data_IF_109815887742
#
_entry.id   IF_109815887742
#
_cell.length_a   1.000
_cell.length_b   1.000
_cell.length_c   1.000
_cell.angle_alpha   90.00
_cell.angle_beta   90.00
_cell.angle_gamma   90.00
#
_symmetry.space_group_name_H-M   'P 1'
#
loop_
_entity.id
_entity.type
_entity.pdbx_description
1 polymer ?
2 non-polymer ?
3 non-polymer ?
4 non-polymer ?
5 water ?
#
# COMPACT_ATOMS: atom_id res chain seq x y z
N UNK A 1 -26.83 3.97 6.39
CA UNK A 1 -25.48 4.23 5.86
C UNK A 1 -24.56 2.99 6.00
N UNK A 2 -23.54 2.91 5.14
CA UNK A 2 -22.67 1.77 5.18
C UNK A 2 -21.31 1.99 5.87
N UNK A 3 -20.74 0.87 6.26
CA UNK A 3 -19.42 0.85 6.85
C UNK A 3 -19.06 -0.64 6.84
N UNK A 4 -17.79 -0.94 7.01
CA UNK A 4 -17.38 -2.32 7.03
C UNK A 4 -15.94 -2.44 7.52
N UNK A 5 -15.53 -3.67 7.80
CA UNK A 5 -14.17 -3.93 8.24
C UNK A 5 -13.69 -5.14 7.45
N UNK A 6 -12.56 -4.95 6.78
CA UNK A 6 -11.93 -6.00 6.02
C UNK A 6 -10.67 -6.35 6.76
N UNK A 7 -10.42 -7.64 6.99
CA UNK A 7 -9.21 -8.00 7.68
C UNK A 7 -8.06 -8.26 6.73
N UNK A 8 -6.91 -7.68 6.98
CA UNK A 8 -5.76 -7.95 6.14
C UNK A 8 -4.83 -8.92 6.85
N UNK A 9 -3.95 -9.58 6.08
CA UNK A 9 -3.00 -10.49 6.71
C UNK A 9 -1.69 -10.35 5.96
N UNK A 10 -0.59 -10.19 6.69
CA UNK A 10 0.71 -10.09 6.05
C UNK A 10 1.22 -11.46 5.58
N UNK A 11 1.99 -11.45 4.52
CA UNK A 11 2.64 -12.64 4.01
C UNK A 11 3.98 -12.75 4.77
N UNK A 12 4.82 -13.69 4.38
CA UNK A 12 6.12 -13.86 5.04
C UNK A 12 6.91 -12.54 5.11
N UNK A 13 7.41 -12.22 6.30
CA UNK A 13 8.18 -11.00 6.51
C UNK A 13 7.39 -9.71 6.30
N UNK A 14 6.06 -9.82 6.25
CA UNK A 14 5.20 -8.65 6.04
C UNK A 14 5.53 -8.04 4.66
N UNK A 15 5.87 -8.88 3.70
CA UNK A 15 6.25 -8.35 2.41
C UNK A 15 5.08 -7.66 1.73
N UNK A 16 3.88 -8.21 1.93
CA UNK A 16 2.68 -7.58 1.40
C UNK A 16 1.52 -7.98 2.29
N UNK A 17 0.39 -7.28 2.14
CA UNK A 17 -0.77 -7.55 2.95
C UNK A 17 -1.95 -7.85 2.03
N UNK A 18 -2.58 -8.99 2.26
CA UNK A 18 -3.70 -9.38 1.43
C UNK A 18 -5.03 -9.32 2.19
N UNK A 19 -6.09 -9.07 1.42
CA UNK A 19 -7.41 -8.96 1.98
C UNK A 19 -8.36 -9.59 0.98
N UNK A 20 -9.32 -10.37 1.44
CA UNK A 20 -10.28 -10.97 0.51
C UNK A 20 -11.24 -9.93 -0.07
N UNK A 21 -11.62 -10.13 -1.33
CA UNK A 21 -12.54 -9.24 -2.03
C UNK A 21 -13.38 -10.17 -2.90
N UNK A 22 -14.69 -10.02 -2.82
CA UNK A 22 -15.57 -10.87 -3.62
C UNK A 22 -16.04 -10.13 -4.85
N UNK A 23 -15.70 -10.67 -6.01
CA UNK A 23 -16.13 -10.09 -7.27
C UNK A 23 -17.05 -11.04 -8.03
N UNK A 24 -18.29 -10.62 -8.28
CA UNK A 24 -19.24 -11.47 -9.00
C UNK A 24 -19.36 -12.85 -8.35
N UNK A 25 -19.37 -12.89 -7.02
CA UNK A 25 -19.46 -14.17 -6.30
C UNK A 25 -18.15 -14.96 -6.07
N UNK A 26 -17.06 -14.59 -6.73
CA UNK A 26 -15.79 -15.28 -6.55
C UNK A 26 -14.87 -14.48 -5.61
N UNK A 27 -14.33 -15.11 -4.56
CA UNK A 27 -13.43 -14.41 -3.64
C UNK A 27 -11.96 -14.51 -4.03
N UNK A 28 -11.32 -13.37 -4.20
CA UNK A 28 -9.91 -13.29 -4.55
C UNK A 28 -9.15 -12.63 -3.41
N UNK A 29 -7.86 -12.92 -3.27
CA UNK A 29 -7.05 -12.28 -2.25
C UNK A 29 -6.27 -11.17 -2.92
N UNK A 30 -6.63 -9.92 -2.64
CA UNK A 30 -5.97 -8.78 -3.26
C UNK A 30 -5.06 -7.97 -2.35
N UNK A 31 -4.10 -7.29 -2.95
CA UNK A 31 -3.17 -6.44 -2.22
C UNK A 31 -3.74 -5.01 -2.31
N UNK A 32 -4.24 -4.46 -1.21
CA UNK A 32 -4.80 -3.09 -1.22
C UNK A 32 -3.66 -2.10 -1.28
N UNK A 33 -3.76 -1.17 -2.21
CA UNK A 33 -2.66 -0.28 -2.48
C UNK A 33 -3.09 1.17 -2.57
N UNK A 34 -2.76 1.93 -1.54
CA UNK A 34 -3.12 3.36 -1.54
C UNK A 34 -2.26 4.18 -2.49
N UNK A 35 -1.28 3.54 -3.13
CA UNK A 35 -0.37 4.22 -4.07
C UNK A 35 -0.78 4.12 -5.55
N UNK A 36 -1.89 3.45 -5.84
CA UNK A 36 -2.35 3.36 -7.23
C UNK A 36 -3.87 3.33 -7.26
N UNK A 37 -4.43 3.62 -8.44
CA UNK A 37 -5.86 3.73 -8.58
C UNK A 37 -6.59 2.68 -9.40
N UNK A 38 -5.91 1.58 -9.71
CA UNK A 38 -6.52 0.50 -10.48
C UNK A 38 -6.91 -0.72 -9.65
N UNK A 39 -8.07 -1.29 -9.94
CA UNK A 39 -8.48 -2.53 -9.29
C UNK A 39 -8.29 -3.57 -10.41
N UNK A 40 -7.24 -4.36 -10.36
CA UNK A 40 -7.04 -5.32 -11.44
C UNK A 40 -6.88 -6.71 -10.87
N UNK A 41 -7.34 -7.72 -11.61
CA UNK A 41 -7.30 -9.08 -11.10
C UNK A 41 -6.84 -10.12 -12.12
N UNK A 42 -6.29 -11.21 -11.60
CA UNK A 42 -5.92 -12.34 -12.46
C UNK A 42 -7.25 -12.82 -13.02
N UNK A 43 -7.26 -13.19 -14.30
CA UNK A 43 -8.52 -13.60 -14.92
C UNK A 43 -8.31 -14.80 -15.83
N UNK A 44 -9.40 -15.30 -16.35
CA UNK A 44 -9.40 -16.44 -17.25
C UNK A 44 -8.84 -16.06 -18.63
N UNK A 45 -8.57 -14.77 -18.84
CA UNK A 45 -8.02 -14.33 -20.13
C UNK A 45 -6.53 -14.51 -20.18
N UNK A 46 -5.90 -14.81 -19.04
CA UNK A 46 -4.46 -15.04 -19.01
C UNK A 46 -4.22 -16.45 -19.54
N UNK A 47 -2.99 -16.72 -19.97
CA UNK A 47 -2.64 -18.06 -20.40
C UNK A 47 -2.88 -18.95 -19.19
N UNK A 48 -3.37 -20.15 -19.47
CA UNK A 48 -3.65 -21.09 -18.39
C UNK A 48 -2.45 -21.29 -17.46
N UNK A 49 -1.24 -21.24 -18.00
CA UNK A 49 -0.07 -21.48 -17.16
C UNK A 49 0.09 -20.38 -16.13
N UNK A 50 -0.35 -19.18 -16.49
CA UNK A 50 -0.22 -18.07 -15.56
C UNK A 50 -1.32 -18.01 -14.50
N UNK A 51 -2.40 -18.77 -14.70
CA UNK A 51 -3.50 -18.80 -13.75
C UNK A 51 -3.24 -19.71 -12.57
N UNK A 52 -2.24 -20.58 -12.72
CA UNK A 52 -1.94 -21.55 -11.69
C UNK A 52 -1.55 -20.97 -10.35
N UNK A 53 -2.18 -21.49 -9.30
CA UNK A 53 -1.91 -21.06 -7.93
C UNK A 53 -2.58 -19.74 -7.59
N UNK A 54 -3.65 -19.42 -8.31
CA UNK A 54 -4.38 -18.19 -8.08
C UNK A 54 -5.85 -18.44 -8.17
N UNK A 55 -6.64 -17.58 -7.55
CA UNK A 55 -8.09 -17.62 -7.70
C UNK A 55 -8.24 -16.59 -8.82
N UNK A 56 -8.98 -16.96 -9.86
CA UNK A 56 -9.13 -16.08 -11.01
C UNK A 56 -10.56 -15.62 -11.26
N UNK A 57 -10.69 -14.40 -11.79
CA UNK A 57 -11.99 -13.88 -12.14
C UNK A 57 -12.33 -14.33 -13.56
N UNK A 58 -13.55 -14.82 -13.77
CA UNK A 58 -14.04 -15.19 -15.10
C UNK A 58 -15.05 -14.14 -15.47
N UNK A 59 -14.66 -13.20 -16.33
CA UNK A 59 -15.54 -12.10 -16.71
C UNK A 59 -16.84 -12.51 -17.39
N UNK A 60 -16.78 -13.59 -18.16
CA UNK A 60 -17.93 -14.07 -18.94
C UNK A 60 -19.11 -14.48 -18.08
N UNK A 61 -18.84 -14.96 -16.87
CA UNK A 61 -19.89 -15.40 -15.99
C UNK A 61 -20.81 -14.32 -15.40
N UNK A 62 -20.25 -13.13 -15.08
CA UNK A 62 -21.02 -12.09 -14.40
C UNK A 62 -20.71 -10.65 -14.77
N UNK A 63 -19.60 -10.41 -15.44
CA UNK A 63 -19.21 -9.04 -15.78
C UNK A 63 -19.88 -8.49 -17.02
N UNK A 64 -20.00 -7.17 -17.09
CA UNK A 64 -20.53 -6.49 -18.28
C UNK A 64 -19.31 -5.86 -18.94
N UNK A 65 -18.99 -6.26 -20.17
CA UNK A 65 -17.79 -5.74 -20.83
C UNK A 65 -17.92 -4.31 -21.30
N UNK A 66 -16.88 -3.50 -21.10
CA UNK A 66 -16.89 -2.14 -21.65
C UNK A 66 -16.15 -2.30 -22.98
N UNK A 67 -16.90 -2.45 -24.06
CA UNK A 67 -16.26 -2.67 -25.33
C UNK A 67 -15.33 -1.50 -25.73
N UNK A 68 -14.13 -1.82 -26.18
CA UNK A 68 -13.17 -0.80 -26.61
C UNK A 68 -12.30 -0.22 -25.51
N UNK A 69 -12.59 -0.58 -24.26
CA UNK A 69 -11.83 -0.10 -23.11
C UNK A 69 -10.60 -0.95 -22.80
N UNK A 70 -9.52 -0.32 -22.38
CA UNK A 70 -8.32 -1.05 -22.03
C UNK A 70 -7.66 -0.36 -20.85
N UNK A 71 -6.68 -1.04 -20.26
CA UNK A 71 -5.93 -0.49 -19.15
C UNK A 71 -4.51 -1.03 -19.26
N UNK A 72 -3.58 -0.27 -18.72
CA UNK A 72 -2.18 -0.63 -18.77
C UNK A 72 -1.51 0.16 -17.68
N UNK A 73 -0.83 -0.53 -16.78
CA UNK A 73 -0.23 0.15 -15.65
C UNK A 73 1.21 -0.30 -15.46
N UNK A 74 2.03 0.65 -15.00
CA UNK A 74 3.45 0.43 -14.71
C UNK A 74 3.76 0.95 -13.31
N UNK A 75 4.31 0.07 -12.48
CA UNK A 75 4.63 0.39 -11.11
C UNK A 75 6.06 0.87 -10.90
N UNK A 76 6.31 1.36 -9.69
CA UNK A 76 7.59 1.89 -9.27
C UNK A 76 8.76 0.93 -9.46
N UNK A 77 8.56 -0.36 -9.19
CA UNK A 77 9.63 -1.35 -9.35
C UNK A 77 9.78 -1.83 -10.80
N UNK A 78 9.01 -1.22 -11.71
CA UNK A 78 9.04 -1.60 -13.12
C UNK A 78 8.05 -2.69 -13.52
N UNK A 79 7.38 -3.33 -12.56
CA UNK A 79 6.42 -4.37 -12.94
C UNK A 79 5.29 -3.72 -13.76
N UNK A 80 4.52 -4.54 -14.46
CA UNK A 80 3.42 -4.00 -15.25
C UNK A 80 2.34 -5.05 -15.51
N UNK A 81 1.17 -4.56 -15.93
CA UNK A 81 0.02 -5.41 -16.23
C UNK A 81 -0.86 -4.61 -17.16
N UNK A 82 -1.64 -5.33 -17.95
CA UNK A 82 -2.58 -4.71 -18.88
C UNK A 82 -3.70 -5.70 -19.22
N UNK A 83 -4.80 -5.17 -19.73
CA UNK A 83 -5.93 -6.00 -20.07
C UNK A 83 -7.13 -5.18 -20.49
N UNK A 84 -8.29 -5.81 -20.35
CA UNK A 84 -9.56 -5.22 -20.71
C UNK A 84 -10.42 -4.90 -19.49
N UNK A 85 -11.64 -4.42 -19.70
CA UNK A 85 -12.44 -3.94 -18.58
C UNK A 85 -13.88 -4.39 -18.56
N UNK A 86 -14.36 -4.72 -17.37
CA UNK A 86 -15.73 -5.16 -17.15
C UNK A 86 -16.25 -4.46 -15.90
N UNK A 87 -17.56 -4.34 -15.79
CA UNK A 87 -18.14 -3.81 -14.54
C UNK A 87 -18.76 -5.00 -13.85
N UNK A 88 -18.74 -5.01 -12.52
CA UNK A 88 -19.29 -6.16 -11.80
C UNK A 88 -19.53 -5.72 -10.37
N UNK A 89 -20.08 -6.63 -9.56
CA UNK A 89 -20.30 -6.36 -8.13
C UNK A 89 -19.02 -6.67 -7.37
N UNK A 90 -18.60 -5.75 -6.50
CA UNK A 90 -17.36 -5.95 -5.76
C UNK A 90 -17.63 -5.67 -4.31
N UNK A 91 -17.46 -6.71 -3.49
CA UNK A 91 -17.70 -6.60 -2.05
C UNK A 91 -16.44 -6.65 -1.22
N UNK A 92 -16.29 -5.70 -0.29
CA UNK A 92 -15.10 -5.68 0.56
C UNK A 92 -15.60 -5.39 1.96
N UNK A 93 -15.35 -6.31 2.89
CA UNK A 93 -15.80 -6.12 4.27
C UNK A 93 -17.30 -5.87 4.43
N UNK A 94 -18.11 -6.50 3.59
CA UNK A 94 -19.54 -6.32 3.69
C UNK A 94 -20.06 -5.10 2.94
N UNK A 95 -19.16 -4.26 2.43
CA UNK A 95 -19.56 -3.08 1.64
C UNK A 95 -19.49 -3.44 0.16
N UNK A 96 -20.62 -3.36 -0.53
CA UNK A 96 -20.69 -3.70 -1.95
C UNK A 96 -20.75 -2.53 -2.92
N UNK A 97 -19.85 -2.51 -3.89
CA UNK A 97 -19.91 -1.51 -4.93
C UNK A 97 -20.56 -2.19 -6.13
N UNK A 98 -21.70 -1.68 -6.58
CA UNK A 98 -22.33 -2.25 -7.77
C UNK A 98 -21.81 -1.48 -9.00
N UNK A 99 -21.56 -2.17 -10.09
CA UNK A 99 -21.08 -1.51 -11.31
C UNK A 99 -19.63 -1.04 -11.23
N UNK A 100 -18.86 -1.60 -10.29
CA UNK A 100 -17.46 -1.22 -10.16
C UNK A 100 -16.68 -1.75 -11.35
N UNK A 101 -15.80 -0.91 -11.90
CA UNK A 101 -14.95 -1.34 -13.00
C UNK A 101 -13.88 -2.32 -12.52
N UNK A 102 -13.87 -3.51 -13.09
CA UNK A 102 -12.87 -4.51 -12.74
C UNK A 102 -11.95 -4.69 -13.93
N UNK A 103 -10.66 -4.48 -13.73
CA UNK A 103 -9.68 -4.58 -14.81
C UNK A 103 -9.13 -6.00 -14.88
N UNK A 104 -9.58 -6.73 -15.90
CA UNK A 104 -9.17 -8.12 -16.08
C UNK A 104 -7.82 -8.20 -16.78
N UNK A 105 -6.86 -8.85 -16.14
CA UNK A 105 -5.53 -8.98 -16.72
C UNK A 105 -5.48 -9.90 -17.92
N UNK A 106 -4.80 -9.43 -18.96
CA UNK A 106 -4.50 -10.21 -20.17
C UNK A 106 -2.99 -10.49 -20.26
N UNK A 107 -2.20 -9.63 -19.63
CA UNK A 107 -0.75 -9.78 -19.60
C UNK A 107 -0.24 -9.24 -18.28
N UNK A 108 0.77 -9.89 -17.72
CA UNK A 108 1.37 -9.48 -16.46
C UNK A 108 2.86 -9.78 -16.54
N UNK A 109 3.67 -8.91 -15.97
CA UNK A 109 5.10 -9.06 -16.00
C UNK A 109 5.55 -10.15 -15.02
N UNK A 110 6.83 -10.50 -15.09
CA UNK A 110 7.39 -11.57 -14.27
C UNK A 110 7.16 -11.46 -12.77
N UNK A 111 7.23 -10.24 -12.22
CA UNK A 111 7.03 -10.06 -10.79
C UNK A 111 5.68 -10.63 -10.35
N UNK A 112 4.65 -10.37 -11.12
CA UNK A 112 3.34 -10.88 -10.78
C UNK A 112 3.21 -12.37 -11.07
N UNK A 113 3.87 -12.83 -12.13
CA UNK A 113 3.80 -14.25 -12.44
C UNK A 113 4.48 -15.02 -11.29
N UNK A 114 5.46 -14.42 -10.63
CA UNK A 114 6.15 -15.12 -9.56
C UNK A 114 5.44 -15.07 -8.22
N UNK A 115 4.66 -14.03 -8.00
CA UNK A 115 3.99 -13.86 -6.71
C UNK A 115 2.63 -14.56 -6.65
N UNK A 116 2.58 -15.71 -6.00
CA UNK A 116 1.32 -16.40 -5.89
C UNK A 116 0.51 -16.01 -4.65
N UNK A 117 1.01 -15.05 -3.89
CA UNK A 117 0.33 -14.61 -2.67
C UNK A 117 -0.88 -13.71 -2.93
N UNK A 118 -0.94 -13.10 -4.11
CA UNK A 118 -2.10 -12.27 -4.37
C UNK A 118 -2.66 -12.61 -5.74
N UNK A 119 -3.91 -12.22 -5.94
CA UNK A 119 -4.65 -12.42 -7.19
C UNK A 119 -4.91 -11.09 -7.90
N UNK A 120 -4.14 -10.06 -7.54
CA UNK A 120 -4.31 -8.73 -8.14
C UNK A 120 -4.19 -7.63 -7.08
N UNK A 121 -4.46 -6.39 -7.49
CA UNK A 121 -4.37 -5.24 -6.60
C UNK A 121 -5.64 -4.43 -6.60
N UNK A 122 -5.99 -3.87 -5.45
CA UNK A 122 -7.16 -2.99 -5.35
C UNK A 122 -6.61 -1.60 -5.00
N UNK A 123 -6.69 -0.67 -5.96
CA UNK A 123 -6.12 0.67 -5.77
C UNK A 123 -7.01 1.57 -4.89
N UNK A 124 -6.36 2.36 -4.05
CA UNK A 124 -7.07 3.27 -3.16
C UNK A 124 -6.49 4.70 -3.22
N UNK A 125 -5.67 4.98 -4.23
CA UNK A 125 -5.17 6.34 -4.47
C UNK A 125 -6.36 7.11 -5.10
N UNK A 126 -6.18 8.38 -5.44
CA UNK A 126 -7.28 9.13 -6.04
C UNK A 126 -7.61 8.64 -7.46
N UNK A 127 -8.89 8.68 -7.84
CA UNK A 127 -9.31 8.17 -9.14
C UNK A 127 -8.70 8.87 -10.34
N UNK A 128 -8.18 10.07 -10.13
CA UNK A 128 -7.56 10.86 -11.21
C UNK A 128 -6.42 10.14 -11.92
N UNK A 129 -5.76 9.21 -11.23
CA UNK A 129 -4.69 8.44 -11.82
C UNK A 129 -5.07 7.03 -12.29
N UNK A 130 -6.35 6.70 -12.30
CA UNK A 130 -6.78 5.40 -12.82
C UNK A 130 -6.36 5.35 -14.31
N UNK A 131 -5.83 4.21 -14.75
CA UNK A 131 -5.29 4.06 -16.11
C UNK A 131 -6.28 3.66 -17.23
N UNK A 132 -7.54 3.39 -16.90
CA UNK A 132 -8.49 2.96 -17.94
C UNK A 132 -8.68 3.97 -19.06
N UNK A 133 -8.60 3.48 -20.30
CA UNK A 133 -8.75 4.26 -21.52
C UNK A 133 -10.00 3.74 -22.24
N UNK A 134 -10.76 4.55 -22.96
CA UNK A 134 -10.55 5.99 -23.16
C UNK A 134 -11.07 6.92 -22.06
N UNK A 135 -11.79 6.38 -21.10
CA UNK A 135 -12.32 7.19 -20.01
C UNK A 135 -11.99 6.44 -18.71
N UNK A 136 -11.31 7.14 -17.81
CA UNK A 136 -10.90 6.54 -16.54
C UNK A 136 -12.07 6.21 -15.63
N UNK A 137 -11.88 5.20 -14.79
CA UNK A 137 -12.92 4.73 -13.88
C UNK A 137 -12.60 5.12 -12.45
N UNK A 138 -13.59 4.97 -11.57
CA UNK A 138 -13.37 5.27 -10.16
C UNK A 138 -12.93 4.04 -9.36
N UNK A 139 -12.14 4.30 -8.32
CA UNK A 139 -11.65 3.25 -7.42
C UNK A 139 -12.85 2.76 -6.61
N UNK A 140 -12.69 1.59 -6.00
CA UNK A 140 -13.74 1.04 -5.16
C UNK A 140 -14.19 2.07 -4.14
N UNK A 141 -13.23 2.77 -3.55
CA UNK A 141 -13.55 3.76 -2.52
C UNK A 141 -14.37 4.90 -3.06
N UNK A 142 -13.95 5.47 -4.19
CA UNK A 142 -14.71 6.57 -4.78
C UNK A 142 -16.08 6.12 -5.23
N UNK A 143 -16.21 4.86 -5.62
CA UNK A 143 -17.50 4.35 -6.04
C UNK A 143 -18.51 4.29 -4.90
N UNK A 144 -18.07 3.83 -3.73
CA UNK A 144 -18.92 3.65 -2.56
C UNK A 144 -18.96 4.82 -1.59
N UNK A 145 -18.03 5.74 -1.75
CA UNK A 145 -17.84 6.88 -0.85
C UNK A 145 -19.11 7.58 -0.39
N UNK A 146 -20.02 7.85 -1.31
CA UNK A 146 -21.25 8.57 -0.97
C UNK A 146 -22.21 7.74 -0.13
N UNK A 147 -22.06 6.42 -0.14
CA UNK A 147 -22.95 5.56 0.64
C UNK A 147 -22.42 5.33 2.06
N UNK A 148 -21.15 5.61 2.29
CA UNK A 148 -20.56 5.37 3.60
C UNK A 148 -21.02 6.38 4.66
N UNK A 149 -20.94 5.98 5.93
CA UNK A 149 -21.29 6.86 7.05
C UNK A 149 -20.40 8.10 7.05
N UNK A 150 -19.11 7.92 6.79
CA UNK A 150 -18.19 9.04 6.64
C UNK A 150 -17.33 8.65 5.47
N UNK A 151 -16.98 9.61 4.61
CA UNK A 151 -16.21 9.37 3.40
C UNK A 151 -14.72 9.22 3.67
N UNK A 152 -14.38 8.13 4.35
CA UNK A 152 -13.00 7.87 4.71
C UNK A 152 -12.78 6.37 4.89
N UNK A 153 -11.52 5.98 4.97
CA UNK A 153 -11.15 4.61 5.30
C UNK A 153 -9.92 4.76 6.21
N UNK A 154 -9.64 3.72 6.99
CA UNK A 154 -8.51 3.81 7.91
C UNK A 154 -7.80 2.47 7.88
N UNK A 155 -6.52 2.45 8.25
CA UNK A 155 -5.81 1.19 8.18
C UNK A 155 -4.85 0.99 9.34
N UNK A 156 -4.79 -0.26 9.79
CA UNK A 156 -3.86 -0.69 10.82
C UNK A 156 -3.21 -1.97 10.25
N UNK A 157 -1.98 -1.80 9.78
CA UNK A 157 -1.13 -2.88 9.28
C UNK A 157 -0.27 -3.27 10.44
N UNK A 158 -0.20 -4.56 10.70
CA UNK A 158 0.58 -5.07 11.82
C UNK A 158 1.75 -5.95 11.46
N UNK A 159 2.66 -6.11 12.41
CA UNK A 159 3.79 -7.00 12.22
C UNK A 159 3.41 -8.45 12.57
N UNK A 160 3.36 -9.31 11.54
CA UNK A 160 3.03 -10.70 11.75
C UNK A 160 1.74 -10.97 12.51
N UNK A 161 0.71 -10.16 12.27
CA UNK A 161 -0.57 -10.37 12.91
C UNK A 161 -1.61 -9.79 11.95
N UNK A 162 -2.85 -10.25 12.03
CA UNK A 162 -3.89 -9.73 11.16
C UNK A 162 -4.13 -8.26 11.52
N UNK A 163 -4.54 -7.47 10.54
CA UNK A 163 -4.78 -6.05 10.76
C UNK A 163 -6.14 -5.75 10.12
N UNK A 164 -6.47 -4.46 9.99
CA UNK A 164 -7.76 -4.16 9.41
C UNK A 164 -7.73 -2.96 8.48
N UNK A 165 -8.77 -2.91 7.65
CA UNK A 165 -9.11 -1.76 6.83
C UNK A 165 -10.53 -1.41 7.28
N UNK A 166 -10.67 -0.24 7.91
CA UNK A 166 -12.00 0.20 8.34
C UNK A 166 -12.56 1.10 7.27
N UNK A 167 -13.71 0.76 6.74
CA UNK A 167 -14.35 1.60 5.74
C UNK A 167 -15.54 2.38 6.32
N UNK A 168 -15.52 3.70 6.15
CA UNK A 168 -16.63 4.55 6.56
C UNK A 168 -16.76 4.86 8.05
N UNK A 169 -15.73 4.52 8.84
CA UNK A 169 -15.79 4.83 10.27
C UNK A 169 -14.40 4.64 10.86
N UNK A 170 -14.19 5.25 12.01
CA UNK A 170 -12.91 5.21 12.70
C UNK A 170 -13.05 4.35 13.96
N UNK A 171 -12.14 3.40 14.14
CA UNK A 171 -12.21 2.55 15.31
C UNK A 171 -11.20 3.12 16.29
N UNK A 172 -11.71 3.85 17.30
CA UNK A 172 -10.83 4.48 18.27
C UNK A 172 -10.04 3.52 19.14
N UNK A 173 -10.46 2.25 19.17
CA UNK A 173 -9.72 1.29 20.00
C UNK A 173 -8.42 0.84 19.33
N UNK A 174 -8.22 1.24 18.07
CA UNK A 174 -7.02 0.87 17.33
C UNK A 174 -5.78 1.73 17.53
N UNK A 175 -5.94 2.85 18.25
CA UNK A 175 -4.80 3.74 18.48
C UNK A 175 -4.90 4.34 19.89
N UNK A 176 -3.77 4.86 20.33
CA UNK A 176 -3.63 5.53 21.62
C UNK A 176 -3.79 7.02 21.40
N UNK A 177 -4.45 7.70 22.34
CA UNK A 177 -4.59 9.14 22.25
C UNK A 177 -5.57 9.58 21.17
N UNK A 178 -5.38 10.81 20.71
CA UNK A 178 -6.22 11.40 19.68
C UNK A 178 -5.48 11.45 18.35
N UNK A 179 -6.25 11.54 17.27
CA UNK A 179 -5.67 11.68 15.93
C UNK A 179 -5.17 13.09 15.66
N UNK A 180 -4.07 13.19 14.93
CA UNK A 180 -3.57 14.48 14.48
C UNK A 180 -3.74 14.45 12.96
N UNK A 181 -4.37 15.46 12.38
CA UNK A 181 -4.58 15.53 10.93
C UNK A 181 -3.63 16.45 10.23
N UNK A 182 -3.36 16.19 8.96
CA UNK A 182 -2.49 17.07 8.19
C UNK A 182 -3.08 17.10 6.79
N UNK A 183 -2.88 18.21 6.08
CA UNK A 183 -3.44 18.34 4.75
C UNK A 183 -2.78 17.46 3.68
N UNK A 184 -3.61 16.98 2.75
CA UNK A 184 -3.13 16.15 1.64
C UNK A 184 -3.11 16.93 0.34
N UNK A 185 -2.02 16.78 -0.42
CA UNK A 185 -1.91 17.34 -1.77
C UNK A 185 -2.23 16.18 -2.72
N UNK A 186 -3.41 16.20 -3.35
CA UNK A 186 -3.79 15.14 -4.26
C UNK A 186 -3.54 15.42 -5.75
N UNK A 187 -2.79 16.48 -6.03
CA UNK A 187 -2.51 16.89 -7.40
C UNK A 187 -1.88 15.83 -8.32
N UNK A 188 -1.09 14.92 -7.79
CA UNK A 188 -0.52 13.84 -8.59
C UNK A 188 -1.25 12.53 -8.34
N UNK A 189 -2.40 12.63 -7.68
CA UNK A 189 -3.27 11.49 -7.39
C UNK A 189 -2.89 10.68 -6.16
N UNK A 190 -1.85 11.10 -5.43
CA UNK A 190 -1.43 10.32 -4.26
C UNK A 190 -1.92 10.93 -2.95
N UNK A 191 -1.83 10.17 -1.86
CA UNK A 191 -2.14 10.70 -0.54
C UNK A 191 -0.81 11.28 -0.10
N UNK A 192 -0.50 12.45 -0.63
CA UNK A 192 0.75 13.13 -0.35
C UNK A 192 0.66 14.07 0.86
N UNK A 193 1.70 14.11 1.68
CA UNK A 193 1.68 15.00 2.84
C UNK A 193 3.08 15.48 3.13
N UNK A 194 3.19 16.58 3.88
CA UNK A 194 4.50 17.13 4.24
C UNK A 194 4.89 16.80 5.65
N UNK A 195 6.18 16.60 5.86
CA UNK A 195 6.71 16.45 7.20
C UNK A 195 7.58 17.67 7.38
N UNK A 196 7.58 18.20 8.59
CA UNK A 196 8.36 19.38 8.94
C UNK A 196 9.83 19.14 9.24
N UNK A 197 10.12 17.94 9.74
CA UNK A 197 11.49 17.55 10.05
C UNK A 197 11.49 16.05 10.34
N UNK A 198 12.70 15.52 10.52
CA UNK A 198 12.86 14.10 10.83
C UNK A 198 14.04 13.98 11.78
N UNK A 199 14.08 12.82 12.44
CA UNK A 199 15.18 12.46 13.32
C UNK A 199 15.54 10.99 13.04
N UNK A 200 16.76 10.80 12.57
CA UNK A 200 17.28 9.47 12.28
C UNK A 200 18.26 9.19 13.40
N UNK A 201 17.84 8.48 14.44
CA UNK A 201 18.76 8.20 15.55
C UNK A 201 19.23 9.52 16.13
N UNK A 202 20.56 9.70 16.12
CA UNK A 202 21.18 10.90 16.68
C UNK A 202 21.25 12.13 15.78
N UNK A 203 20.77 12.00 14.54
CA UNK A 203 20.80 13.09 13.57
C UNK A 203 19.41 13.62 13.21
N UNK A 204 19.22 14.92 13.16
CA UNK A 204 17.94 15.48 12.76
C UNK A 204 18.14 16.23 11.46
N UNK A 205 17.08 16.48 10.71
CA UNK A 205 17.24 17.18 9.44
C UNK A 205 15.93 17.85 9.04
N UNK A 206 15.99 18.56 7.92
CA UNK A 206 14.91 19.33 7.37
C UNK A 206 13.80 18.46 6.78
N UNK A 207 12.61 19.03 6.67
CA UNK A 207 11.43 18.34 6.14
C UNK A 207 11.44 18.01 4.63
N UNK A 208 10.35 17.36 4.21
CA UNK A 208 10.22 16.92 2.82
C UNK A 208 8.79 16.38 2.67
N UNK A 209 8.40 15.99 1.46
CA UNK A 209 7.06 15.44 1.30
C UNK A 209 7.15 13.95 1.00
N UNK A 210 6.02 13.27 1.16
CA UNK A 210 6.00 11.85 0.85
C UNK A 210 4.59 11.37 0.72
N UNK A 211 4.45 10.13 0.25
CA UNK A 211 3.14 9.54 0.07
C UNK A 211 2.86 8.35 1.00
N UNK A 212 1.63 8.25 1.50
CA UNK A 212 1.23 7.14 2.35
C UNK A 212 0.88 6.03 1.35
N UNK A 213 1.65 4.95 1.37
CA UNK A 213 1.52 3.92 0.34
C UNK A 213 1.58 2.49 0.90
N UNK A 214 0.41 1.90 1.06
CA UNK A 214 0.32 0.56 1.60
C UNK A 214 0.90 -0.48 0.66
N UNK A 215 1.04 -0.11 -0.61
CA UNK A 215 1.51 -1.01 -1.67
C UNK A 215 3.02 -1.24 -1.72
N UNK A 216 3.77 -0.45 -0.96
CA UNK A 216 5.22 -0.56 -0.92
C UNK A 216 5.63 -1.12 0.43
N UNK A 217 6.46 -2.15 0.42
CA UNK A 217 6.87 -2.84 1.64
C UNK A 217 7.72 -1.98 2.57
N UNK A 218 8.64 -1.22 1.98
CA UNK A 218 9.63 -0.47 2.75
C UNK A 218 9.37 1.02 2.90
N UNK A 219 10.22 1.66 3.69
CA UNK A 219 10.20 3.10 3.90
C UNK A 219 11.32 3.60 2.99
N UNK A 220 10.96 4.25 1.87
CA UNK A 220 11.96 4.72 0.90
C UNK A 220 12.20 6.20 1.08
N UNK A 221 13.45 6.58 1.32
CA UNK A 221 13.79 7.96 1.60
C UNK A 221 14.93 8.42 0.71
N UNK A 222 15.21 9.71 0.73
CA UNK A 222 16.32 10.21 -0.05
C UNK A 222 17.62 9.57 0.36
N UNK A 223 18.53 9.43 -0.61
CA UNK A 223 19.84 8.86 -0.37
C UNK A 223 20.60 9.50 0.77
N UNK A 224 20.49 10.83 0.94
CA UNK A 224 21.19 11.54 2.01
C UNK A 224 20.72 11.07 3.38
N UNK A 225 19.40 10.85 3.52
CA UNK A 225 18.80 10.40 4.77
C UNK A 225 19.15 8.95 5.04
N UNK A 226 19.12 8.12 4.00
CA UNK A 226 19.50 6.72 4.16
C UNK A 226 20.96 6.60 4.66
N UNK A 227 21.85 7.38 4.05
CA UNK A 227 23.24 7.35 4.46
C UNK A 227 23.38 7.73 5.92
N UNK A 228 22.69 8.79 6.31
CA UNK A 228 22.74 9.26 7.68
C UNK A 228 22.29 8.20 8.63
N UNK A 229 21.20 7.54 8.27
CA UNK A 229 20.66 6.49 9.12
C UNK A 229 21.66 5.33 9.27
N UNK A 230 22.11 4.79 8.14
CA UNK A 230 23.03 3.65 8.22
C UNK A 230 24.43 3.94 8.72
N UNK A 231 24.84 5.20 8.69
CA UNK A 231 26.15 5.54 9.21
C UNK A 231 26.17 5.22 10.72
N UNK A 232 24.98 5.14 11.31
CA UNK A 232 24.83 4.85 12.74
C UNK A 232 24.67 3.37 13.09
N UNK A 233 24.61 2.53 12.05
CA UNK A 233 24.42 1.11 12.25
C UNK A 233 25.75 0.40 12.04
N UNK A 234 26.28 -0.19 13.11
CA UNK A 234 27.57 -0.81 12.99
C UNK A 234 27.57 -1.96 11.99
N UNK A 235 28.52 -1.90 11.06
CA UNK A 235 28.64 -2.93 10.03
C UNK A 235 27.65 -2.87 8.86
N UNK A 236 26.76 -1.89 8.81
CA UNK A 236 25.79 -1.83 7.69
C UNK A 236 26.55 -1.70 6.37
N UNK A 237 26.07 -2.43 5.36
CA UNK A 237 26.70 -2.41 4.05
C UNK A 237 25.63 -2.75 3.03
N UNK A 238 25.80 -2.25 1.81
CA UNK A 238 24.85 -2.57 0.78
C UNK A 238 25.13 -3.96 0.21
N UNK A 239 24.06 -4.66 -0.15
CA UNK A 239 24.16 -5.99 -0.71
C UNK A 239 23.08 -6.05 -1.76
N UNK A 240 23.52 -5.97 -3.01
CA UNK A 240 22.60 -5.97 -4.13
C UNK A 240 21.83 -7.27 -4.24
N UNK A 241 22.37 -8.36 -3.69
CA UNK A 241 21.64 -9.62 -3.69
C UNK A 241 20.40 -9.46 -2.81
N UNK A 242 20.57 -8.74 -1.71
CA UNK A 242 19.47 -8.53 -0.78
C UNK A 242 18.55 -7.40 -1.20
N UNK A 243 19.07 -6.40 -1.90
CA UNK A 243 18.22 -5.29 -2.29
C UNK A 243 18.51 -3.96 -1.60
N UNK A 244 19.58 -3.88 -0.84
CA UNK A 244 19.90 -2.63 -0.18
C UNK A 244 20.83 -2.87 1.00
N UNK A 245 20.75 -1.96 1.96
CA UNK A 245 21.56 -2.07 3.16
C UNK A 245 21.16 -3.27 3.98
N UNK A 246 22.15 -3.99 4.50
CA UNK A 246 21.90 -5.13 5.36
C UNK A 246 22.84 -4.99 6.54
N UNK A 247 22.53 -5.74 7.60
CA UNK A 247 23.33 -5.66 8.81
C UNK A 247 23.08 -6.92 9.62
N UNK A 248 23.92 -7.11 10.63
CA UNK A 248 23.81 -8.26 11.50
C UNK A 248 22.43 -8.21 12.15
N UNK A 249 21.72 -9.32 12.15
CA UNK A 249 20.38 -9.32 12.70
C UNK A 249 20.24 -8.87 14.15
N UNK A 250 21.28 -9.03 14.96
CA UNK A 250 21.20 -8.65 16.35
C UNK A 250 21.54 -7.19 16.65
N UNK A 251 21.90 -6.45 15.61
CA UNK A 251 22.25 -5.04 15.75
C UNK A 251 21.11 -4.23 16.38
N UNK A 252 21.48 -3.28 17.23
CA UNK A 252 20.52 -2.36 17.85
C UNK A 252 20.31 -1.22 16.85
N UNK A 253 19.11 -1.12 16.27
CA UNK A 253 18.83 -0.07 15.28
C UNK A 253 18.26 1.20 15.93
N UNK A 254 18.70 2.37 15.47
CA UNK A 254 18.11 3.60 16.00
C UNK A 254 16.65 3.79 15.52
N UNK A 255 15.90 4.61 16.24
CA UNK A 255 14.52 4.89 15.83
C UNK A 255 14.57 5.89 14.69
N UNK A 256 13.44 6.05 14.04
CA UNK A 256 13.33 7.04 13.00
C UNK A 256 11.99 7.72 13.25
N UNK A 257 11.96 9.04 13.18
CA UNK A 257 10.67 9.69 13.37
C UNK A 257 10.54 10.92 12.48
N UNK A 258 9.30 11.33 12.26
CA UNK A 258 9.06 12.51 11.45
C UNK A 258 8.05 13.36 12.19
N UNK A 259 8.18 14.67 12.04
CA UNK A 259 7.26 15.58 12.70
C UNK A 259 6.23 15.94 11.64
N UNK A 260 4.95 15.76 11.94
CA UNK A 260 3.87 16.04 10.98
C UNK A 260 2.82 16.90 11.70
N UNK A 261 2.73 18.17 11.30
CA UNK A 261 1.77 19.08 11.91
C UNK A 261 1.76 19.02 13.43
N UNK A 262 2.95 18.99 14.02
CA UNK A 262 3.11 18.95 15.49
C UNK A 262 3.18 17.55 16.11
N UNK A 263 2.74 16.55 15.38
CA UNK A 263 2.77 15.18 15.86
C UNK A 263 4.07 14.44 15.47
N UNK A 264 4.68 13.77 16.44
CA UNK A 264 5.88 13.01 16.12
C UNK A 264 5.54 11.55 15.83
N UNK A 265 5.67 11.14 14.58
CA UNK A 265 5.40 9.74 14.21
C UNK A 265 6.71 8.97 14.34
N UNK A 266 6.77 8.05 15.30
CA UNK A 266 8.00 7.31 15.52
C UNK A 266 7.95 5.87 15.07
N UNK A 267 8.95 5.47 14.29
CA UNK A 267 9.07 4.07 13.89
C UNK A 267 10.21 3.52 14.75
N UNK A 268 9.90 2.63 15.69
CA UNK A 268 10.93 2.12 16.57
C UNK A 268 11.94 1.30 15.80
N UNK A 269 13.19 1.30 16.26
CA UNK A 269 14.23 0.54 15.58
C UNK A 269 13.87 -0.94 15.35
N UNK A 270 13.15 -1.56 16.26
CA UNK A 270 12.79 -2.96 16.08
C UNK A 270 11.98 -3.23 14.80
N UNK A 271 11.16 -2.28 14.37
CA UNK A 271 10.39 -2.44 13.14
C UNK A 271 11.23 -2.17 11.91
N UNK A 272 12.36 -1.51 12.09
CA UNK A 272 13.21 -1.21 10.96
C UNK A 272 14.00 -2.47 10.54
N UNK A 273 14.00 -3.48 11.40
CA UNK A 273 14.65 -4.73 11.00
C UNK A 273 13.57 -5.49 10.23
N UNK A 274 13.66 -5.45 8.91
CA UNK A 274 12.67 -6.10 8.07
C UNK A 274 12.63 -7.63 8.19
N UNK A 275 13.79 -8.26 8.21
CA UNK A 275 13.80 -9.71 8.28
C UNK A 275 15.07 -10.17 7.62
N UNK A 276 15.24 -11.49 7.58
CA UNK A 276 16.43 -12.09 6.96
C UNK A 276 16.52 -11.55 5.55
N UNK A 277 17.74 -11.23 5.14
CA UNK A 277 18.02 -10.66 3.83
C UNK A 277 17.91 -11.71 2.74
N UNK A 278 17.79 -12.97 3.14
CA UNK A 278 17.75 -14.09 2.20
C UNK A 278 19.20 -14.37 1.81
N UNK A 279 20.04 -13.37 2.05
CA UNK A 279 21.46 -13.44 1.77
C UNK A 279 22.35 -14.03 2.85
N UNK A 280 21.96 -15.21 3.31
CA UNK A 280 22.73 -15.94 4.32
C UNK A 280 22.41 -15.65 5.77
N UNK A 281 23.12 -14.71 6.40
CA UNK A 281 22.89 -14.47 7.82
C UNK A 281 22.68 -13.03 8.26
N UNK A 282 22.48 -12.13 7.29
CA UNK A 282 22.23 -10.73 7.58
C UNK A 282 20.75 -10.44 7.48
N UNK A 283 20.36 -9.28 8.00
CA UNK A 283 18.98 -8.83 7.93
C UNK A 283 18.88 -7.61 7.02
N UNK A 284 17.73 -7.47 6.36
CA UNK A 284 17.52 -6.35 5.47
C UNK A 284 16.94 -5.17 6.25
N UNK A 285 17.44 -3.96 5.98
CA UNK A 285 16.92 -2.76 6.64
C UNK A 285 15.58 -2.34 6.04
N UNK A 286 14.68 -1.85 6.90
CA UNK A 286 13.35 -1.40 6.48
C UNK A 286 13.44 -0.05 5.76
N UNK A 287 14.52 0.70 5.97
CA UNK A 287 14.76 1.96 5.28
C UNK A 287 15.68 1.71 4.08
N UNK A 288 15.30 2.19 2.89
CA UNK A 288 16.15 2.04 1.68
C UNK A 288 15.93 3.26 0.79
N UNK A 289 16.76 3.39 -0.24
CA UNK A 289 16.70 4.53 -1.15
C UNK A 289 15.46 4.61 -2.03
N UNK A 290 15.01 5.84 -2.28
CA UNK A 290 13.91 6.12 -3.19
C UNK A 290 14.39 6.32 -4.62
N UNK A 291 15.67 6.04 -4.88
CA UNK A 291 16.19 6.13 -6.24
C UNK A 291 16.21 7.53 -6.83
N UNK A 292 16.17 8.55 -5.97
CA UNK A 292 16.25 9.92 -6.44
C UNK A 292 15.00 10.51 -7.04
N UNK A 293 13.84 9.90 -6.80
CA UNK A 293 12.59 10.43 -7.35
C UNK A 293 12.07 11.76 -6.78
N UNK A 294 12.69 12.29 -5.74
CA UNK A 294 12.29 13.58 -5.20
C UNK A 294 11.22 13.63 -4.12
N UNK A 295 10.70 12.48 -3.69
CA UNK A 295 9.73 12.48 -2.61
C UNK A 295 9.84 11.10 -1.97
N UNK A 296 9.41 11.00 -0.72
CA UNK A 296 9.55 9.75 0.01
C UNK A 296 8.31 8.87 -0.03
N UNK A 297 8.54 7.57 0.10
CA UNK A 297 7.44 6.62 0.07
C UNK A 297 7.26 6.04 1.48
N UNK A 298 6.16 6.41 2.13
CA UNK A 298 5.89 5.92 3.48
C UNK A 298 5.12 4.60 3.36
N UNK A 299 5.91 3.54 3.16
CA UNK A 299 5.42 2.18 2.96
C UNK A 299 5.10 1.45 4.27
N UNK A 300 4.92 0.14 4.15
CA UNK A 300 4.49 -0.66 5.26
C UNK A 300 5.33 -0.57 6.51
N UNK A 301 6.65 -0.41 6.38
CA UNK A 301 7.52 -0.34 7.55
C UNK A 301 7.05 0.82 8.46
N UNK A 302 6.71 1.94 7.84
CA UNK A 302 6.20 3.11 8.58
C UNK A 302 4.78 2.91 9.06
N UNK A 303 3.93 2.39 8.19
CA UNK A 303 2.52 2.19 8.51
C UNK A 303 2.26 1.22 9.66
N UNK A 304 3.17 0.27 9.86
CA UNK A 304 3.06 -0.69 10.95
C UNK A 304 3.09 -0.03 12.32
N UNK A 305 3.55 1.22 12.41
CA UNK A 305 3.61 1.92 13.69
C UNK A 305 2.44 2.84 13.96
N UNK A 306 1.57 3.04 12.98
CA UNK A 306 0.50 4.03 13.13
C UNK A 306 -0.85 3.52 12.70
N UNK A 307 -1.89 4.17 13.18
CA UNK A 307 -3.24 3.94 12.68
C UNK A 307 -3.37 5.14 11.76
N UNK A 308 -3.80 4.93 10.52
CA UNK A 308 -3.84 6.06 9.59
C UNK A 308 -5.23 6.20 8.98
N UNK A 309 -5.76 7.42 9.06
CA UNK A 309 -7.07 7.71 8.50
C UNK A 309 -6.92 8.45 7.18
N UNK A 310 -7.51 7.91 6.11
CA UNK A 310 -7.50 8.52 4.76
C UNK A 310 -8.88 9.15 4.59
N UNK A 311 -8.94 10.46 4.78
CA UNK A 311 -10.21 11.20 4.74
C UNK A 311 -10.37 12.00 3.44
N UNK A 312 -11.41 11.70 2.67
CA UNK A 312 -11.65 12.41 1.42
C UNK A 312 -12.03 13.86 1.65
N UNK A 313 -12.58 14.18 2.83
CA UNK A 313 -12.89 15.59 3.15
C UNK A 313 -11.61 16.34 3.52
N UNK A 314 -11.20 17.23 2.63
CA UNK A 314 -9.98 17.96 2.85
C UNK A 314 -9.28 18.07 1.50
N UNK A 315 -8.65 16.99 1.04
CA UNK A 315 -8.52 15.74 1.80
C UNK A 315 -7.48 15.92 2.91
N UNK A 316 -7.40 14.94 3.80
CA UNK A 316 -6.42 15.01 4.88
C UNK A 316 -6.14 13.61 5.40
N UNK A 317 -5.00 13.46 6.05
CA UNK A 317 -4.62 12.19 6.66
C UNK A 317 -4.58 12.38 8.16
N UNK A 318 -5.07 11.40 8.91
CA UNK A 318 -5.00 11.45 10.37
C UNK A 318 -4.02 10.37 10.82
N UNK A 319 -3.26 10.66 11.88
CA UNK A 319 -2.29 9.71 12.43
C UNK A 319 -2.35 9.63 13.96
N UNK A 320 -2.12 8.44 14.49
CA UNK A 320 -1.98 8.22 15.94
C UNK A 320 -1.21 6.90 16.08
N UNK A 321 -0.48 6.71 17.19
CA UNK A 321 0.27 5.47 17.37
C UNK A 321 -0.66 4.28 17.48
N UNK A 322 -0.31 3.15 16.89
CA UNK A 322 -1.21 2.00 17.01
C UNK A 322 -1.26 1.52 18.45
N UNK A 323 -2.43 1.01 18.81
CA UNK A 323 -2.66 0.49 20.16
C UNK A 323 -2.11 -0.93 20.32
X LIG B 1 -20.07 0.71 10.46
X LIG B 1 -20.65 -0.47 11.21
X LIG B 1 -22.08 -0.70 10.74
X LIG B 1 -22.90 0.57 10.88
X LIG B 1 -22.21 1.66 10.07
X LIG B 1 -22.93 3.00 10.08
X LIG B 1 -20.61 -0.22 12.61
X LIG B 1 -22.67 -1.73 11.55
X LIG B 1 -24.21 0.36 10.37
X LIG B 1 -20.90 1.87 10.61
X LIG B 1 -23.00 3.50 11.43
X LIG C 1 -11.36 -9.96 9.76
X LIG C 1 -12.68 -9.32 10.11
X LIG C 1 -12.53 -8.47 11.36
X LIG C 1 -11.89 -9.25 12.50
X LIG C 1 -10.61 -9.92 12.01
X LIG C 1 -9.97 -10.80 13.07
X LIG C 1 -13.67 -10.33 10.31
X LIG C 1 -13.83 -8.04 11.79
X LIG C 1 -11.53 -8.29 13.49
X LIG C 1 -10.91 -10.73 10.87
X LIG C 1 -9.18 -11.87 12.50
X LIG D 1 -9.81 11.42 18.06
X LIG D 1 -11.19 10.96 17.77
X LIG D 1 -9.39 12.38 17.04
X LIG D 1 -9.78 12.06 19.39
X LIG D 1 -8.88 10.30 18.03
X LIG E 1 7.53 -2.62 -2.47
X LIG E 1 2.86 -6.56 -5.24
X LIG E 1 3.35 -7.80 -5.64
X LIG E 1 4.26 -7.93 -6.72
X LIG E 1 4.67 -6.84 -7.46
X LIG E 1 4.13 -5.53 -7.13
X LIG E 1 3.23 -5.40 -6.02
X LIG E 1 2.79 -4.10 -5.65
X LIG E 1 3.14 -2.98 -6.37
X LIG E 1 4.03 -3.09 -7.47
X LIG E 1 4.50 -4.34 -7.82
X LIG E 1 7.34 -2.99 -3.64
X LIG E 1 2.57 -1.63 -5.99
X LIG E 1 3.55 -0.45 -6.05
X LIG E 1 7.22 -2.54 -4.90
X LIG E 1 7.28 -1.09 -5.17
X LIG E 1 5.97 -0.74 -5.87
X LIG E 1 6.18 -0.48 -7.05
X LIG E 1 8.57 -0.39 -5.67
X LIG E 1 8.64 1.03 -5.15
X LIG E 1 9.55 -0.82 -4.56
X LIG E 1 4.77 -0.72 -5.29
X LIG E 1 2.74 1.07 -5.45
X LIG E 1 1.47 1.24 -6.15
X LIG E 1 2.64 1.05 -4.00
X LIG E 1 3.16 3.36 -6.54
X LIG E 1 3.84 4.55 -5.86
X LIG E 1 5.32 4.59 -6.06
X LIG E 1 6.15 3.75 -5.35
X LIG E 1 5.88 5.43 -6.99
X LIG E 1 7.52 3.79 -5.52
X LIG E 1 7.25 5.50 -7.18
X LIG E 1 8.07 4.67 -6.44
X LIG E 1 3.43 3.38 -8.04
X LIG E 1 3.02 4.59 -10.05
X LIG E 1 3.66 2.17 -6.02
X LIG E 1 3.23 4.58 -8.59
X LIG E 1 3.77 2.42 -8.67
#
# INVERSE_FOLDING_TARGET
AASGVATNTPTANDEEYITPVTIGGTTLNLNFDTGSADLWVFSTELPASQQSGHSVYNPSATGKELSGYTWSISYGDGSSASGNVFTDSVTVGGVTAHGQAVQAAQQISAQFQQDTNNDGLLGLAFSSINTVQPQSQTTFFDTVKSSLAQPLFAVALKHQQPGVYDFGFIDSSKYTGSLTYTGVDNSQGFWSFNVDSYTAGSQSGDGFSGIADTGTTLLLLDDSVVSQYYSQVSGAQQDSNAGGYVFDCSTNLPDFSVSISGYTATVPGSLINYGPSGDGSTCLGGIQSNSGIGFSIFGDIFLKSQYVVFDSDGPQLGFAPQA
MAN C1 C2 C3 C4 C5 C6 O2 O3 O4 O5 O6
MAN C1 C2 C3 C4 C5 C6 O2 O3 O4 O5 O6
SO4 S O1 O2 O3 O4
PP4 OI C1 C2 C3 C4 C5 C6 C7 C8 C9 C10 C12 C13 C14 NV CAV CV OV CBV CV1 CV2 NL P O OH CA CB CG CD1 CD2 CE1 CE2 CZ C CS OP OS OE
#
